data_IF_506131831997
#
_entry.id   IF_506131831997
#
_cell.length_a   1.000
_cell.length_b   1.000
_cell.length_c   1.000
_cell.angle_alpha   90.00
_cell.angle_beta   90.00
_cell.angle_gamma   90.00
#
_symmetry.space_group_name_H-M   'P 1'
#
loop_
_entity.id
_entity.type
_entity.pdbx_description
1 polymer ?
#
# COMPACT_ATOMS: atom_id res chain seq x y z
N UNK A 1 -14.99 -1.61 -3.73
CA UNK A 1 -13.76 -2.70 -3.38
C UNK A 1 -13.00 -2.24 -1.83
N UNK A 2 -12.94 -2.96 -0.67
CA UNK A 2 -11.61 -2.64 0.32
C UNK A 2 -10.74 -3.41 -0.28
N UNK A 3 -9.76 -3.19 -0.50
CA UNK A 3 -8.14 -4.20 -0.61
C UNK A 3 -7.16 -3.89 0.59
N UNK A 4 -6.69 -5.24 1.10
CA UNK A 4 -6.67 -5.54 2.35
C UNK A 4 -5.62 -6.24 2.56
N UNK A 5 -4.83 -6.71 3.73
CA UNK A 5 -4.09 -7.69 3.75
C UNK A 5 -4.79 -8.46 4.95
N UNK A 6 -4.67 -9.73 5.14
CA UNK A 6 -5.20 -10.37 6.26
C UNK A 6 -5.14 -10.13 7.51
N UNK A 7 -3.82 -9.44 7.84
CA UNK A 7 -3.84 -8.81 9.50
C UNK A 7 -4.92 -7.84 9.77
N UNK A 8 -5.54 -7.18 8.63
CA UNK A 8 -6.14 -6.07 8.74
C UNK A 8 -7.78 -6.72 8.37
N UNK A 9 -7.89 -7.91 8.51
CA UNK A 9 -8.93 -8.63 8.09
C UNK A 9 -10.14 -7.85 8.84
N UNK A 10 -9.64 -7.83 10.37
CA UNK A 10 -10.74 -6.78 11.71
C UNK A 10 -11.25 -5.70 11.41
N UNK A 11 -10.29 -4.81 10.63
CA UNK A 11 -10.45 -3.38 10.31
C UNK A 11 -11.68 -3.52 9.61
N UNK A 12 -11.38 -4.45 8.41
CA UNK A 12 -12.18 -4.57 7.12
C UNK A 12 -13.73 -4.95 7.44
N UNK A 13 -13.42 -5.63 8.62
CA UNK A 13 -14.65 -5.88 8.92
C UNK A 13 -15.56 -5.37 9.87
N UNK A 14 -15.32 -4.89 10.57
CA UNK A 14 -15.37 -3.25 10.58
C UNK A 14 -15.86 -2.24 10.39
N UNK A 15 -15.27 -1.91 9.21
CA UNK A 15 -15.59 -0.79 8.62
C UNK A 15 -16.65 -1.46 7.80
N UNK A 16 -16.78 -2.35 7.48
CA UNK A 16 -17.96 -2.96 6.49
C UNK A 16 -19.28 -2.62 7.46
N UNK A 17 -19.64 -3.02 9.02
CA UNK A 17 -20.33 -2.69 9.63
C UNK A 17 -20.82 -1.51 10.11
N UNK A 18 -19.77 -0.13 9.80
CA UNK A 18 -20.01 0.85 10.25
C UNK A 18 -20.51 2.14 9.21
N UNK A 19 -19.94 1.49 7.71
CA UNK A 19 -19.94 2.09 6.76
C UNK A 19 -21.51 2.03 5.85
N UNK A 20 -22.68 1.00 6.67
CA UNK A 20 -23.80 0.96 5.75
C UNK A 20 -23.72 -0.06 4.90
N UNK A 21 -22.98 -0.60 4.14
CA UNK A 21 -22.38 -1.47 2.79
C UNK A 21 -22.38 -2.76 3.13
N UNK A 22 -23.63 -3.62 3.29
CA UNK A 22 -23.34 -4.90 3.42
C UNK A 22 -22.87 -5.77 2.33
N UNK A 23 -22.39 -5.43 1.39
CA UNK A 23 -21.87 -6.15 -0.11
C UNK A 23 -20.89 -5.44 -0.05
N UNK A 24 -20.26 -5.58 0.98
CA UNK A 24 -18.66 -5.15 0.57
C UNK A 24 -18.13 -6.29 -0.10
N UNK A 25 -17.66 -5.95 -1.01
CA UNK A 25 -16.23 -7.19 -1.35
C UNK A 25 -15.03 -6.31 -1.11
N UNK A 26 -14.15 -7.18 -0.52
CA UNK A 26 -13.04 -7.00 -0.17
C UNK A 26 -11.97 -8.12 -1.20
N UNK A 27 -11.03 -7.40 -1.53
CA UNK A 27 -9.95 -8.58 -2.16
C UNK A 27 -8.63 -9.20 -1.02
N UNK A 28 -8.44 -9.51 -0.42
CA UNK A 28 -7.55 -9.74 0.20
C UNK A 28 -6.49 -10.29 -0.62
N UNK A 29 -5.43 -9.48 -0.34
CA UNK A 29 -3.46 -9.38 -0.72
C UNK A 29 -2.36 -9.54 0.23
N UNK A 30 -1.59 -10.49 -0.48
CA UNK A 30 -0.33 -10.82 0.05
C UNK A 30 0.55 -8.99 0.49
N UNK A 31 0.57 -8.83 1.98
CA UNK A 31 1.26 -7.51 1.94
C UNK A 31 2.45 -7.43 1.58
N UNK A 32 2.75 -6.62 0.94
CA UNK A 32 4.02 -6.16 -0.43
C UNK A 32 5.20 -6.32 0.50
N UNK A 33 5.14 -5.94 2.07
CA UNK A 33 6.12 -6.52 2.57
C UNK A 33 6.33 -7.54 3.77
N UNK A 34 4.57 -8.40 3.45
CA UNK A 34 4.63 -9.11 5.03
C UNK A 34 5.30 -10.97 4.37
N UNK A 35 5.06 -10.80 2.93
CA UNK A 35 6.20 -11.99 2.18
C UNK A 35 6.94 -11.94 1.97
N UNK A 36 7.98 -11.34 2.32
CA UNK A 36 9.30 -10.48 1.98
C UNK A 36 10.01 -11.70 2.86
N UNK A 37 11.40 -11.79 2.38
CA UNK A 37 12.53 -12.21 3.49
C UNK A 37 13.42 -11.38 3.64
N UNK A 38 13.98 -11.81 4.98
CA UNK A 38 14.96 -10.38 5.69
C UNK A 38 15.63 -9.38 4.28
N UNK A 39 16.24 -10.51 3.50
CA UNK A 39 17.07 -9.44 2.62
C UNK A 39 16.46 -9.08 1.32
N UNK A 40 15.32 -9.68 1.12
CA UNK A 40 14.38 -8.89 0.25
C UNK A 40 14.18 -7.79 0.40
N UNK A 41 13.53 -7.50 2.00
CA UNK A 41 12.81 -6.52 2.59
C UNK A 41 13.89 -5.33 2.93
N UNK A 42 15.50 -5.37 2.73
CA UNK A 42 16.34 -4.90 3.13
C UNK A 42 16.93 -3.98 1.74
N UNK A 43 16.66 -4.89 0.31
CA UNK A 43 16.99 -4.38 -0.74
C UNK A 43 15.48 -3.44 -0.83
N UNK A 44 14.66 -3.58 -0.87
CA UNK A 44 13.29 -2.57 -1.19
C UNK A 44 13.75 -1.32 -0.05
N UNK A 45 14.38 -1.42 1.53
CA UNK A 45 14.39 -0.18 1.84
C UNK A 45 15.54 0.72 1.41
N UNK A 46 16.37 -0.06 0.72
CA UNK A 46 17.75 0.50 0.06
C UNK A 46 16.71 0.94 -0.89
N UNK A 47 16.71 0.54 -1.98
CA UNK A 47 15.66 1.24 -3.31
C UNK A 47 14.12 2.20 -2.68
N UNK A 48 13.60 2.33 -2.14
CA UNK A 48 12.98 3.37 -1.43
C UNK A 48 13.61 4.50 -1.08
N UNK A 49 14.71 4.57 -1.19
CA UNK A 49 15.47 5.80 -0.81
C UNK A 49 15.77 6.73 -1.73
N UNK A 50 16.15 5.74 -2.96
CA UNK A 50 16.41 6.15 -4.51
C UNK A 50 15.49 7.04 -4.95
N UNK A 51 13.85 6.05 -4.99
CA UNK A 51 12.88 6.46 -5.47
C UNK A 51 11.90 7.65 -4.89
N UNK A 52 12.43 7.77 -3.29
CA UNK A 52 11.77 9.25 -2.40
C UNK A 52 13.03 10.38 -2.88
N UNK A 53 14.37 10.07 -3.02
CA UNK A 53 15.27 11.51 -3.64
C UNK A 53 14.57 11.80 -5.27
N UNK A 54 14.76 10.60 -6.15
CA UNK A 54 14.08 10.93 -7.13
C UNK A 54 12.89 11.56 -6.99
N UNK A 55 11.89 11.64 -6.39
CA UNK A 55 10.37 12.18 -6.34
C UNK A 55 10.68 13.71 -5.78
N UNK A 56 11.74 13.89 -4.53
CA UNK A 56 11.57 15.01 -3.56
C UNK A 56 13.26 16.28 -4.62
N UNK A 57 13.68 15.44 -5.06
CA UNK A 57 14.72 16.30 -6.09
C UNK A 57 14.38 16.57 -7.69
N UNK A 58 13.36 16.08 -7.74
CA UNK A 58 13.26 16.62 -9.50
C UNK A 58 12.26 18.03 -9.21
N UNK A 59 13.36 18.89 -9.96
CA UNK A 59 12.96 19.96 -10.29
C UNK A 59 11.17 20.68 -10.87
N UNK A 60 10.52 20.55 -10.50
CA UNK A 60 9.05 20.56 -10.57
C UNK A 60 8.36 20.38 -12.00
N UNK A 61 7.96 19.83 -12.27
CA UNK A 61 6.61 19.29 -13.96
C UNK A 61 6.26 20.72 -14.54
N UNK A 62 7.44 21.26 -15.06
CA UNK A 62 6.88 22.27 -15.83
C UNK A 62 5.21 22.42 -16.08
N UNK A 63 4.61 22.99 -15.87
CA UNK A 63 3.48 23.54 -16.72
C UNK A 63 3.89 23.72 -17.98
N UNK A 64 2.46 23.02 -19.01
CA UNK A 64 2.58 23.18 -20.03
C UNK A 64 2.43 21.64 -20.98
N UNK A 65 1.57 21.29 -21.14
CA UNK A 65 0.71 21.21 -22.62
C UNK A 65 -0.65 20.69 -22.65
#
# INVERSE_FOLDING_TARGET
>A
MLIGTDRFRSVLEATRTMSGVPDVRWAEVAHPLGSLVADELRQRARSAVDQFEAIVTQPGGTTGR
#
